data_IF_040694450635
#
_entry.id   IF_040694450635
#
_cell.length_a   1.000
_cell.length_b   1.000
_cell.length_c   1.000
_cell.angle_alpha   90.00
_cell.angle_beta   90.00
_cell.angle_gamma   90.00
#
_symmetry.space_group_name_H-M   'P 1'
#
loop_
_entity.id
_entity.type
_entity.pdbx_description
1 polymer ?
#
# COMPACT_ATOMS: atom_id res chain seq x y z
N UNK A 1 -37.03 51.49 -14.00
CA UNK A 1 -37.38 50.18 -14.39
C UNK A 1 -35.92 49.36 -14.17
N UNK A 2 -34.62 50.04 -14.96
CA UNK A 2 -33.71 49.46 -15.18
C UNK A 2 -32.69 48.90 -13.35
N UNK A 3 -33.09 49.94 -12.68
CA UNK A 3 -32.35 49.76 -11.45
C UNK A 3 -32.30 48.11 -10.30
N UNK A 4 -33.94 48.11 -10.97
CA UNK A 4 -34.28 46.44 -10.20
C UNK A 4 -34.65 45.14 -11.09
N UNK A 5 -33.79 45.72 -12.32
CA UNK A 5 -33.29 44.02 -13.24
C UNK A 5 -31.72 44.48 -13.21
N UNK A 6 -31.23 45.55 -12.91
CA UNK A 6 -29.35 45.52 -13.09
C UNK A 6 -29.30 44.06 -11.26
N UNK A 7 -29.85 44.67 -10.50
CA UNK A 7 -29.82 44.13 -8.91
C UNK A 7 -30.10 42.19 -8.98
N UNK A 8 -30.94 41.72 -9.95
CA UNK A 8 -31.41 40.64 -9.69
C UNK A 8 -29.94 39.30 -10.89
N UNK A 9 -29.38 39.90 -11.41
CA UNK A 9 -28.31 39.64 -12.71
C UNK A 9 -27.10 39.71 -11.62
N UNK A 10 -26.67 40.84 -10.99
CA UNK A 10 -25.04 40.59 -9.86
C UNK A 10 -25.64 39.70 -8.75
N UNK A 11 -26.49 39.30 -8.15
CA UNK A 11 -27.37 38.63 -7.17
C UNK A 11 -27.02 36.73 -7.56
N UNK A 12 -27.70 36.34 -8.73
CA UNK A 12 -27.49 35.54 -10.01
C UNK A 12 -26.26 35.21 -10.20
N UNK A 13 -25.27 36.21 -10.57
CA UNK A 13 -23.36 35.77 -10.54
C UNK A 13 -23.23 35.49 -9.28
N UNK A 14 -23.84 35.72 -8.20
CA UNK A 14 -22.94 35.78 -6.89
C UNK A 14 -23.23 34.14 -6.25
N UNK A 15 -24.13 33.72 -6.54
CA UNK A 15 -25.00 32.49 -6.48
C UNK A 15 -24.56 31.62 -6.89
N UNK A 16 -24.38 31.61 -8.52
CA UNK A 16 -23.28 30.56 -9.29
C UNK A 16 -21.92 30.66 -8.84
N UNK A 17 -21.18 31.94 -8.57
CA UNK A 17 -19.84 31.84 -7.91
C UNK A 17 -19.65 31.68 -7.13
N UNK A 18 -20.87 31.14 -6.13
CA UNK A 18 -20.55 31.04 -4.58
C UNK A 18 -21.32 29.69 -4.81
N UNK A 19 -21.69 28.66 -5.69
CA UNK A 19 -22.12 27.04 -5.44
C UNK A 19 -20.61 26.59 -6.58
N UNK A 20 -20.08 27.13 -7.26
CA UNK A 20 -18.72 26.98 -8.04
C UNK A 20 -17.51 26.40 -7.37
N UNK A 21 -17.59 27.44 -6.66
CA UNK A 21 -16.60 26.98 -5.37
C UNK A 21 -16.18 26.17 -4.45
N UNK A 22 -17.84 25.53 -3.91
CA UNK A 22 -18.13 24.02 -3.36
C UNK A 22 -17.71 22.96 -3.84
N UNK A 23 -16.72 22.91 -5.18
CA UNK A 23 -16.16 22.21 -5.24
C UNK A 23 -15.03 21.43 -4.44
N UNK A 24 -15.23 21.30 -2.92
CA UNK A 24 -15.16 20.75 -1.96
C UNK A 24 -13.97 19.71 -2.95
N UNK A 25 -12.60 19.47 -3.30
CA UNK A 25 -11.67 18.72 -3.45
C UNK A 25 -12.17 17.38 -2.39
N UNK A 26 -13.00 16.92 -2.13
CA UNK A 26 -13.30 15.37 -1.34
C UNK A 26 -11.94 15.14 -1.08
N UNK A 27 -11.60 14.76 0.24
CA UNK A 27 -10.58 14.59 0.53
C UNK A 27 -10.02 13.28 -0.14
N UNK A 28 -9.03 12.80 -0.69
CA UNK A 28 -8.31 11.74 -1.34
C UNK A 28 -8.79 10.54 -0.22
N UNK A 29 -9.55 9.37 -0.79
CA UNK A 29 -10.38 8.73 0.07
C UNK A 29 -8.94 7.97 0.56
N UNK A 30 -8.84 7.53 2.07
CA UNK A 30 -7.56 6.91 2.54
C UNK A 30 -7.00 5.84 1.80
N UNK A 31 -5.95 5.75 1.03
CA UNK A 31 -5.19 4.56 0.29
C UNK A 31 -4.58 3.77 1.34
N UNK A 32 -5.41 2.49 1.26
CA UNK A 32 -5.05 1.26 1.72
C UNK A 32 -4.24 0.48 1.27
N UNK A 33 -3.09 -0.03 1.36
CA UNK A 33 -2.48 -1.65 0.51
C UNK A 33 -2.19 -1.92 1.61
N UNK A 34 -2.21 -3.41 1.20
CA UNK A 34 -2.40 -5.27 1.92
C UNK A 34 -1.35 -5.98 1.38
N UNK A 35 -0.97 -6.83 1.98
CA UNK A 35 -0.23 -7.84 1.21
C UNK A 35 0.67 -8.91 1.91
N UNK A 36 1.18 -9.65 1.60
CA UNK A 36 1.40 -10.71 2.50
C UNK A 36 3.33 -10.64 2.31
N UNK A 37 3.81 -11.06 3.55
CA UNK A 37 5.21 -11.39 3.94
C UNK A 37 5.61 -12.98 3.36
N UNK A 38 6.55 -13.46 2.43
CA UNK A 38 6.89 -14.56 2.61
C UNK A 38 8.36 -14.78 2.08
N UNK A 39 9.35 -14.85 3.31
CA UNK A 39 10.56 -14.83 2.86
C UNK A 39 11.69 -15.68 3.60
N UNK A 40 12.92 -16.39 3.21
CA UNK A 40 13.89 -17.11 3.48
C UNK A 40 14.78 -16.27 4.05
N UNK A 41 15.11 -15.93 5.83
CA UNK A 41 16.25 -14.89 6.14
C UNK A 41 17.02 -16.03 6.87
N UNK A 42 18.35 -15.15 7.21
CA UNK A 42 19.44 -15.34 8.10
C UNK A 42 19.47 -14.29 9.15
N UNK A 43 19.45 -15.14 10.16
CA UNK A 43 19.46 -14.46 11.47
C UNK A 43 20.32 -14.64 12.90
N UNK A 44 21.60 -14.32 13.08
CA UNK A 44 22.38 -15.12 14.20
C UNK A 44 22.70 -16.24 13.65
N UNK A 45 23.17 -16.79 12.59
CA UNK A 45 24.09 -17.69 11.80
C UNK A 45 22.44 -18.71 11.17
N UNK A 46 21.35 -18.13 11.98
CA UNK A 46 20.07 -19.14 11.53
C UNK A 46 18.91 -19.27 10.31
N UNK A 47 18.89 -19.93 9.74
CA UNK A 47 17.99 -19.86 8.51
C UNK A 47 16.33 -19.55 9.01
N UNK A 48 15.57 -19.03 8.99
CA UNK A 48 14.24 -18.68 9.46
C UNK A 48 13.52 -18.39 8.21
N UNK A 49 11.89 -19.38 8.08
CA UNK A 49 11.08 -19.07 7.35
C UNK A 49 10.31 -17.87 7.90
N UNK A 50 9.97 -16.68 7.42
CA UNK A 50 8.99 -15.41 7.67
C UNK A 50 8.13 -15.59 6.68
N UNK A 51 6.68 -15.64 7.70
CA UNK A 51 5.35 -15.45 6.55
C UNK A 51 4.25 -14.27 7.90
N UNK A 52 3.38 -13.76 6.79
CA UNK A 52 2.94 -13.41 7.59
C UNK A 52 2.02 -11.79 6.81
N UNK A 53 0.95 -11.33 7.59
CA UNK A 53 0.37 -9.84 6.54
C UNK A 53 0.40 -8.76 7.05
N UNK A 54 0.74 -7.87 5.96
CA UNK A 54 0.60 -6.38 6.56
C UNK A 54 -0.38 -5.50 5.46
N UNK A 55 -0.23 -4.23 6.21
CA UNK A 55 -0.85 -3.19 6.04
C UNK A 55 -0.70 -1.82 6.39
N UNK A 56 -0.83 -0.84 5.30
CA UNK A 56 -0.57 0.28 5.28
C UNK A 56 -1.07 1.15 4.48
N UNK A 57 -1.88 2.20 5.71
CA UNK A 57 -2.83 2.83 5.50
C UNK A 57 -2.44 4.57 5.38
N UNK A 58 -2.57 5.16 4.05
CA UNK A 58 -2.26 6.39 3.87
C UNK A 58 -3.11 7.44 4.43
N UNK A 59 -2.51 8.51 5.02
CA UNK A 59 -3.12 9.80 6.12
C UNK A 59 -2.92 10.70 5.08
N UNK A 60 -3.15 11.06 4.19
CA UNK A 60 -2.58 12.22 3.06
C UNK A 60 -0.92 12.02 2.19
N UNK A 61 -0.23 12.59 2.34
CA UNK A 61 0.70 12.44 1.10
C UNK A 61 1.82 12.41 1.80
N UNK A 62 1.98 12.39 3.20
CA UNK A 62 3.42 12.62 3.57
C UNK A 62 3.10 11.28 5.02
N UNK A 63 1.83 11.48 5.52
CA UNK A 63 1.82 10.20 6.81
C UNK A 63 1.30 9.52 6.53
N UNK A 64 1.49 8.00 7.27
CA UNK A 64 0.92 7.01 7.41
C UNK A 64 0.90 5.90 8.65
N UNK A 65 -0.05 5.17 8.44
CA UNK A 65 -0.02 4.08 9.24
C UNK A 65 0.21 2.66 8.89
N UNK A 66 1.53 1.98 9.38
CA UNK A 66 1.70 0.52 8.89
C UNK A 66 1.42 -0.44 10.10
N UNK A 67 1.41 -1.32 9.47
CA UNK A 67 1.30 -2.66 10.58
C UNK A 67 1.49 -4.25 9.91
N UNK A 68 2.52 -4.56 10.57
CA UNK A 68 2.72 -6.41 9.83
C UNK A 68 2.38 -7.35 11.77
N UNK A 69 2.12 -8.49 10.80
CA UNK A 69 1.92 -9.38 12.02
C UNK A 69 2.56 -10.53 11.20
N UNK A 70 3.59 -11.28 11.99
CA UNK A 70 4.52 -11.81 11.15
C UNK A 70 4.65 -13.38 11.97
N UNK A 71 4.70 -14.67 11.67
CA UNK A 71 5.34 -15.53 12.07
C UNK A 71 7.21 -16.33 11.87
N UNK A 72 7.86 -16.61 12.35
CA UNK A 72 8.57 -17.01 12.38
C UNK A 72 8.87 -18.47 12.58
N UNK A 73 9.73 -19.53 11.69
CA UNK A 73 9.61 -20.51 12.36
C UNK A 73 10.83 -21.08 11.46
N UNK A 74 12.00 -21.49 12.72
CA UNK A 74 13.20 -22.48 12.16
C UNK A 74 13.10 -23.13 11.33
N UNK A 75 14.15 -23.10 10.17
CA UNK A 75 13.80 -24.34 8.80
C UNK A 75 14.66 -25.17 9.36
N UNK A 76 15.70 -25.10 10.33
CA UNK A 76 16.52 -26.46 10.48
C UNK A 76 16.14 -26.64 11.73
N UNK A 77 16.04 -28.79 11.26
CA UNK A 77 15.03 -29.42 12.27
C UNK A 77 16.14 -30.80 12.58
N UNK A 78 16.45 -31.09 13.30
CA UNK A 78 16.90 -29.87 15.17
C UNK A 78 17.54 -28.86 14.90
N UNK A 79 17.03 -27.84 15.44
CA UNK A 79 17.69 -26.50 15.65
C UNK A 79 19.34 -26.68 15.96
N UNK A 80 19.66 -26.12 15.13
CA UNK A 80 21.50 -25.35 15.46
C UNK A 80 21.49 -25.41 16.92
N UNK A 81 21.15 -25.12 17.63
CA UNK A 81 21.34 -24.18 18.97
C UNK A 81 20.05 -25.10 19.88
N UNK A 82 20.05 -26.02 20.28
CA UNK A 82 18.90 -26.38 21.21
C UNK A 82 18.38 -25.62 22.37
N UNK A 83 17.08 -25.22 22.18
CA UNK A 83 16.29 -24.56 23.14
C UNK A 83 16.34 -22.61 22.89
N UNK A 84 17.31 -22.51 21.56
CA UNK A 84 16.73 -21.00 21.55
C UNK A 84 16.28 -20.61 19.94
N UNK A 85 15.71 -21.66 19.82
CA UNK A 85 15.20 -21.26 18.06
C UNK A 85 13.65 -22.22 18.38
N UNK A 86 12.75 -21.49 18.62
CA UNK A 86 11.12 -21.93 18.54
C UNK A 86 10.54 -20.56 17.79
N UNK A 87 9.43 -21.23 16.99
CA UNK A 87 8.86 -20.71 16.06
C UNK A 87 7.86 -19.62 17.19
N UNK A 88 7.59 -18.23 16.68
CA UNK A 88 7.53 -17.05 17.30
C UNK A 88 6.56 -16.21 16.53
N UNK A 89 5.88 -15.37 16.86
CA UNK A 89 5.26 -14.41 16.38
C UNK A 89 5.54 -13.38 16.57
N UNK A 90 5.38 -12.15 15.99
CA UNK A 90 5.90 -10.09 16.11
C UNK A 90 4.94 -9.96 15.61
N UNK A 91 4.88 -8.83 16.06
CA UNK A 91 3.60 -7.87 15.58
C UNK A 91 4.87 -6.52 15.53
N UNK A 92 4.84 -5.81 14.17
CA UNK A 92 5.59 -4.51 14.06
C UNK A 92 4.44 -3.71 13.35
N UNK A 93 4.45 -2.48 13.76
CA UNK A 93 3.70 -1.50 13.92
C UNK A 93 4.59 0.35 13.60
N UNK A 94 4.39 0.90 12.50
CA UNK A 94 4.85 2.40 12.75
C UNK A 94 3.37 3.22 12.64
N UNK A 95 3.36 4.35 13.37
CA UNK A 95 1.85 5.16 13.97
C UNK A 95 2.56 6.81 13.45
N UNK A 96 1.81 7.56 12.36
CA UNK A 96 2.03 8.15 11.51
C UNK A 96 3.80 8.63 10.87
N UNK A 97 4.33 6.97 10.51
CA UNK A 97 5.42 7.34 9.77
C UNK A 97 5.17 8.91 8.64
N UNK A 98 6.43 8.84 8.59
CA UNK A 98 6.77 9.41 7.21
C UNK A 98 6.91 8.89 6.05
N UNK A 99 5.71 9.28 5.02
CA UNK A 99 5.73 8.86 3.83
C UNK A 99 6.35 9.90 2.36
N UNK A 100 6.93 8.66 1.75
CA UNK A 100 7.68 9.52 0.70
C UNK A 100 7.09 8.95 -0.65
N UNK A 101 6.99 9.64 -1.67
CA UNK A 101 6.49 9.19 -2.97
C UNK A 101 7.55 9.49 -3.82
N UNK A 102 8.36 8.19 -4.75
CA UNK A 102 9.04 9.02 -5.60
C UNK A 102 8.90 8.57 -6.93
N UNK A 103 9.70 8.70 -8.16
CA UNK A 103 9.76 8.24 -9.29
C UNK A 103 10.95 7.39 -9.61
N UNK A 104 11.10 6.34 -9.97
CA UNK A 104 12.26 6.11 -10.54
C UNK A 104 12.63 6.28 -11.83
N UNK A 105 13.81 5.72 -12.25
CA UNK A 105 14.45 5.96 -14.22
C UNK A 105 13.54 5.53 -14.74
N UNK A 106 12.55 4.86 -14.29
CA UNK A 106 11.47 4.04 -15.66
C UNK A 106 10.31 4.59 -15.58
N UNK A 107 10.10 5.87 -14.60
CA UNK A 107 9.05 6.23 -14.30
C UNK A 107 7.48 5.90 -13.46
N UNK A 108 8.32 4.46 -12.81
CA UNK A 108 7.86 3.63 -11.58
C UNK A 108 7.21 4.53 -10.40
N UNK A 109 6.81 4.94 -9.94
CA UNK A 109 6.68 4.82 -8.19
C UNK A 109 6.96 4.79 -7.40
N UNK A 110 7.54 4.61 -6.30
CA UNK A 110 8.06 4.21 -5.10
C UNK A 110 7.41 4.63 -3.98
N UNK A 111 6.55 4.17 -3.27
CA UNK A 111 6.14 4.30 -1.64
C UNK A 111 7.41 4.14 -0.86
N UNK A 112 7.71 4.90 -0.20
CA UNK A 112 8.43 4.29 1.16
C UNK A 112 7.36 5.19 2.73
N UNK A 113 7.71 4.58 3.63
CA UNK A 113 6.96 4.92 4.64
C UNK A 113 8.45 4.25 5.22
N UNK A 114 8.04 5.39 6.72
CA UNK A 114 9.49 4.86 7.87
C UNK A 114 8.95 5.76 9.19
N UNK A 115 9.79 5.04 9.87
CA UNK A 115 9.25 6.05 11.78
C UNK A 115 10.04 4.78 12.60
N UNK A 116 9.65 5.12 13.76
CA UNK A 116 10.08 4.25 14.82
C UNK A 116 9.11 2.97 15.11
N UNK A 117 9.55 1.85 15.17
CA UNK A 117 8.55 0.85 14.99
C UNK A 117 8.04 0.10 16.78
N UNK A 118 7.39 -0.10 16.76
CA UNK A 118 6.79 -0.73 17.81
C UNK A 118 6.79 -2.28 17.78
N UNK A 119 7.10 -2.76 18.61
CA UNK A 119 7.39 -4.55 18.34
C UNK A 119 6.54 -5.43 19.61
N UNK A 120 5.66 -6.14 19.28
CA UNK A 120 5.11 -7.38 20.59
C UNK A 120 5.84 -8.78 19.75
N UNK A 121 5.86 -9.67 20.55
CA UNK A 121 6.64 -10.98 20.42
C UNK A 121 6.02 -11.70 21.22
N UNK A 122 5.22 -12.75 20.42
CA UNK A 122 3.74 -13.19 20.95
C UNK A 122 3.19 -13.31 21.66
N UNK A 123 2.55 -11.06 21.67
CA UNK A 123 1.58 -10.64 22.41
C UNK A 123 1.86 -10.25 23.35
N UNK A 124 2.95 -9.96 23.55
CA UNK A 124 4.05 -8.70 24.82
C UNK A 124 4.82 -7.67 23.77
N UNK A 125 4.54 -7.17 24.43
CA UNK A 125 5.33 -5.70 24.10
C UNK A 125 6.69 -5.93 24.09
N UNK A 126 7.48 -6.05 23.37
CA UNK A 126 8.83 -5.90 22.96
C UNK A 126 9.82 -4.46 23.07
N UNK A 127 10.01 -4.07 24.24
CA UNK A 127 10.73 -2.79 24.94
C UNK A 127 11.98 -3.16 24.36
N UNK A 128 12.65 -3.96 24.51
CA UNK A 128 14.33 -3.70 23.67
C UNK A 128 14.44 -3.23 22.43
N UNK A 129 13.13 -4.21 21.44
CA UNK A 129 13.57 -3.26 19.98
C UNK A 129 12.23 -2.20 19.76
N UNK A 130 11.45 -1.65 20.44
CA UNK A 130 10.57 -1.30 20.34
C UNK A 130 11.26 0.73 20.46
N UNK A 131 10.76 1.34 19.23
CA UNK A 131 11.49 2.49 19.20
C UNK A 131 12.94 2.46 17.98
N UNK A 132 12.87 1.35 17.07
CA UNK A 132 14.05 0.73 16.71
C UNK A 132 13.66 1.34 14.91
N UNK A 133 14.22 2.00 14.30
CA UNK A 133 13.73 2.74 13.26
C UNK A 133 13.47 1.49 11.80
N UNK A 134 12.11 1.59 11.66
CA UNK A 134 11.69 0.61 10.49
C UNK A 134 11.53 1.41 9.27
N UNK A 135 11.71 1.11 8.06
CA UNK A 135 11.20 1.35 6.86
C UNK A 135 10.66 0.74 5.79
N UNK A 136 9.88 0.92 5.18
CA UNK A 136 9.33 -0.01 4.02
C UNK A 136 8.94 0.42 2.71
N UNK A 137 9.25 -0.34 2.34
CA UNK A 137 9.28 0.23 0.90
C UNK A 137 8.36 -0.73 -0.16
N UNK A 138 7.49 0.06 -0.92
CA UNK A 138 6.41 -0.36 -1.52
C UNK A 138 6.56 0.06 -3.54
N UNK A 139 7.16 -1.37 -4.20
CA UNK A 139 7.19 -0.70 -5.61
C UNK A 139 6.56 -1.67 -6.54
N UNK A 140 6.05 -1.26 -7.53
CA UNK A 140 5.95 -1.99 -8.67
C UNK A 140 6.65 -1.75 -10.23
N UNK A 141 6.00 -1.88 -11.25
CA UNK A 141 6.50 -2.09 -12.41
C UNK A 141 5.51 -0.81 -13.45
N UNK A 142 5.88 -1.09 -14.51
CA UNK A 142 5.03 -0.05 -15.65
C UNK A 142 3.16 -0.64 -15.68
N UNK A 143 2.98 -1.62 -15.60
CA UNK A 143 1.60 -2.63 -16.01
C UNK A 143 0.99 -2.36 -14.16
N UNK A 144 1.84 -2.43 -12.93
CA UNK A 144 0.92 -2.67 -11.46
C UNK A 144 1.77 -1.72 -10.68
N UNK A 145 1.34 -0.69 -10.40
CA UNK A 145 2.18 0.74 -9.74
C UNK A 145 2.92 -0.03 -8.65
N UNK A 146 2.17 -0.91 -7.65
CA UNK A 146 2.17 -1.69 -6.37
C UNK A 146 2.04 -3.11 -6.56
N UNK A 147 3.29 -3.93 -6.60
CA UNK A 147 2.94 -5.05 -6.58
C UNK A 147 3.94 -6.04 -5.73
N UNK A 148 5.33 -5.22 -5.57
CA UNK A 148 6.19 -5.58 -4.55
C UNK A 148 6.44 -5.29 -2.96
N UNK A 149 6.98 -5.86 -1.72
CA UNK A 149 6.78 -4.98 -0.56
C UNK A 149 8.40 -5.29 0.11
N UNK A 150 8.94 -4.83 0.67
CA UNK A 150 10.21 -4.83 1.04
C UNK A 150 10.27 -4.18 2.33
N UNK A 151 10.67 -5.11 3.87
CA UNK A 151 10.88 -4.25 4.88
C UNK A 151 12.49 -4.28 5.16
N UNK A 152 12.94 -3.24 5.89
CA UNK A 152 13.94 -3.12 6.80
C UNK A 152 13.47 -2.55 8.14
N UNK A 153 14.21 -3.29 9.25
CA UNK A 153 14.15 -3.29 10.75
C UNK A 153 15.56 -2.92 11.03
N UNK A 154 16.40 -1.14 11.60
CA UNK A 154 17.42 -0.80 11.85
C UNK A 154 17.40 -0.99 13.48
N UNK A 155 18.75 -0.41 13.78
CA UNK A 155 18.87 -0.26 15.17
C UNK A 155 19.73 -1.31 15.83
N UNK A 156 20.53 -1.30 16.53
CA UNK A 156 21.06 -2.21 17.21
C UNK A 156 20.49 -3.49 17.74
N UNK A 157 19.57 -2.86 18.55
CA UNK A 157 19.10 -3.66 19.29
C UNK A 157 18.11 -4.85 18.21
N UNK A 158 17.12 -4.12 17.82
CA UNK A 158 16.25 -5.46 16.57
C UNK A 158 17.26 -5.94 15.47
N UNK A 159 18.36 -5.25 15.05
CA UNK A 159 19.05 -5.71 13.69
C UNK A 159 20.44 -7.21 14.39
N UNK A 160 20.34 -7.36 16.40
CA UNK A 160 20.50 -8.66 16.95
C UNK A 160 19.44 -9.59 16.71
N UNK A 161 18.28 -9.19 16.49
CA UNK A 161 17.34 -9.78 16.74
C UNK A 161 16.51 -10.49 15.34
N UNK A 162 16.18 -9.98 14.08
CA UNK A 162 15.99 -10.03 12.95
C UNK A 162 16.87 -9.87 12.01
N UNK A 163 18.46 -9.64 11.73
CA UNK A 163 19.28 -9.28 11.07
C UNK A 163 19.41 -8.09 10.63
N UNK A 164 20.51 -7.92 9.41
CA UNK A 164 20.27 -6.86 8.65
C UNK A 164 19.52 -7.14 7.12
N UNK A 165 19.14 -8.51 6.76
CA UNK A 165 18.12 -8.65 5.92
C UNK A 165 17.03 -7.70 5.76
N UNK A 166 16.56 -7.56 4.57
CA UNK A 166 15.46 -6.81 3.88
C UNK A 166 14.28 -8.39 3.77
N UNK A 167 13.49 -8.06 4.46
CA UNK A 167 12.05 -8.99 4.27
C UNK A 167 11.77 -8.59 3.16
N UNK A 168 11.39 -9.71 2.55
CA UNK A 168 9.96 -9.41 1.03
C UNK A 168 8.78 -9.93 0.99
N UNK A 169 8.26 -9.46 0.12
CA UNK A 169 6.42 -9.74 0.12
C UNK A 169 5.86 -9.23 -1.46
N UNK A 170 4.57 -9.58 -1.24
CA UNK A 170 3.97 -9.32 -2.04
C UNK A 170 3.00 -8.06 -1.60
N UNK A 171 2.57 -7.26 -2.95
CA UNK A 171 0.67 -6.62 -2.18
C UNK A 171 -0.22 -7.55 -3.16
N UNK A 172 -1.17 -7.36 -2.24
CA UNK A 172 -2.12 -8.40 -2.93
C UNK A 172 -3.71 -7.59 -2.78
N UNK A 173 -3.65 -6.25 -2.25
CA UNK A 173 -4.94 -5.17 -2.26
C UNK A 173 -3.95 -3.95 -2.21
N UNK A 174 -4.62 -2.91 -3.33
CA UNK A 174 -4.53 -1.62 -3.17
C UNK A 174 -5.82 -0.79 -3.36
N UNK A 175 -6.55 -0.45 -2.01
CA UNK A 175 -7.69 0.07 -2.20
C UNK A 175 -7.69 1.27 -2.81
N UNK A 176 -8.94 1.53 -3.59
CA UNK A 176 -9.19 2.16 -4.88
C UNK A 176 -8.48 3.19 -5.32
N UNK A 177 -8.03 3.43 -6.61
CA UNK A 177 -7.33 3.94 -7.82
C UNK A 177 -7.22 5.24 -6.97
N UNK A 178 -5.70 5.63 -7.65
CA UNK A 178 -5.07 7.28 -6.96
C UNK A 178 -6.31 8.12 -7.48
N UNK A 179 -6.61 9.33 -6.38
CA UNK A 179 -7.56 10.21 -6.50
C UNK A 179 -7.50 11.56 -7.53
N UNK A 180 -7.96 11.19 -8.69
CA UNK A 180 -8.03 11.59 -9.98
C UNK A 180 -7.92 10.74 -11.39
N UNK A 181 -7.76 9.39 -11.23
CA UNK A 181 -8.09 8.45 -12.38
C UNK A 181 -9.82 8.19 -11.56
N UNK A 182 -10.57 8.88 -11.84
CA UNK A 182 -11.20 8.13 -12.26
C UNK A 182 -11.82 7.32 -13.36
N UNK A 183 -12.11 6.10 -13.42
CA UNK A 183 -12.02 4.98 -14.38
C UNK A 183 -12.98 5.50 -15.53
N UNK A 184 -12.53 5.84 -16.63
CA UNK A 184 -12.95 6.42 -17.98
C UNK A 184 -14.47 6.05 -17.95
N UNK A 185 -15.30 6.81 -18.02
CA UNK A 185 -17.03 7.08 -18.02
C UNK A 185 -17.26 6.35 -19.22
N UNK A 186 -16.48 6.45 -20.57
CA UNK A 186 -16.82 5.95 -21.39
C UNK A 186 -16.35 4.59 -22.19
N UNK A 187 -17.06 4.45 -23.21
CA UNK A 187 -16.30 2.82 -24.13
C UNK A 187 -14.54 3.11 -23.77
N UNK A 188 -14.18 1.50 -24.11
CA UNK A 188 -12.25 1.80 -24.01
C UNK A 188 -12.27 2.33 -25.31
N UNK A 189 -11.13 2.73 -25.17
CA UNK A 189 -10.53 3.33 -26.63
C UNK A 189 -10.87 1.97 -27.68
N UNK A 190 -10.88 2.04 -29.13
CA UNK A 190 -10.79 1.36 -29.90
C UNK A 190 -9.53 0.50 -29.56
N UNK A 191 -9.30 -0.47 -30.28
CA UNK A 191 -8.29 -1.87 -29.91
C UNK A 191 -7.56 -1.88 -28.76
N UNK A 192 -8.31 -1.60 -27.44
CA UNK A 192 -8.11 -1.79 -26.09
C UNK A 192 -9.12 -2.56 -25.54
N UNK A 193 -8.79 -3.66 -24.36
CA UNK A 193 -7.68 -4.30 -24.61
C UNK A 193 -6.65 -4.49 -25.46
N UNK A 194 -5.39 -4.37 -25.46
CA UNK A 194 -4.71 -4.81 -27.07
C UNK A 194 -4.21 -6.22 -26.81
N UNK A 195 -4.79 -6.98 -25.51
CA UNK A 195 -4.26 -8.48 -25.65
C UNK A 195 -5.76 -9.20 -26.35
N UNK A 196 -6.07 -9.63 -27.36
CA UNK A 196 -6.98 -10.47 -27.79
C UNK A 196 -8.17 -11.25 -26.81
N UNK A 197 -9.33 -10.96 -26.86
CA UNK A 197 -10.44 -11.14 -26.18
C UNK A 197 -10.16 -12.91 -25.52
N UNK A 198 -10.32 -13.02 -24.72
CA UNK A 198 -9.93 -14.58 -24.30
C UNK A 198 -12.07 -15.14 -25.35
N UNK A 199 -12.53 -14.51 -24.53
CA UNK A 199 -14.06 -15.19 -25.48
C UNK A 199 -14.79 -14.30 -25.48
N UNK A 200 -15.99 -14.63 -26.14
CA UNK A 200 -17.32 -13.58 -25.83
C UNK A 200 -17.95 -13.06 -24.77
N UNK A 201 -17.53 -13.91 -23.72
CA UNK A 201 -17.91 -13.38 -21.96
C UNK A 201 -17.25 -12.35 -21.17
N UNK A 202 -15.93 -12.13 -21.79
CA UNK A 202 -15.15 -11.44 -20.77
C UNK A 202 -15.43 -9.87 -21.16
N UNK A 203 -15.55 -9.20 -20.45
CA UNK A 203 -15.70 -7.64 -20.62
C UNK A 203 -14.06 -7.11 -19.95
N UNK A 204 -14.01 -5.88 -20.87
CA UNK A 204 -12.61 -5.53 -20.27
C UNK A 204 -12.51 -4.69 -18.93
N UNK A 205 -11.34 -4.68 -17.82
CA UNK A 205 -11.56 -4.55 -16.98
C UNK A 205 -11.74 -2.85 -16.86
N UNK A 206 -12.01 -1.58 -15.65
CA UNK A 206 -12.09 -0.83 -15.67
C UNK A 206 -10.92 0.18 -16.24
N UNK A 207 -10.00 0.07 -16.39
CA UNK A 207 -8.80 0.46 -17.22
C UNK A 207 -8.31 0.30 -18.22
N UNK A 208 -8.90 -0.29 -18.75
CA UNK A 208 -9.06 -1.01 -20.05
C UNK A 208 -8.07 -1.81 -20.34
N UNK A 209 -7.12 -2.38 -19.32
CA UNK A 209 -5.35 -2.82 -19.79
C UNK A 209 -6.00 -4.71 -19.97
N UNK A 210 -6.88 -4.64 -19.79
CA UNK A 210 -7.18 -6.75 -19.54
C UNK A 210 -8.41 -7.03 -19.36
N UNK A 211 -8.88 -8.72 -19.51
CA UNK A 211 -10.15 -8.44 -19.74
C UNK A 211 -10.62 -9.69 -18.23
N UNK A 212 -11.76 -9.57 -18.07
CA UNK A 212 -12.23 -10.21 -16.33
C UNK A 212 -13.50 -10.56 -16.88
N UNK A 213 -14.10 -11.73 -16.43
CA UNK A 213 -15.24 -11.63 -16.30
C UNK A 213 -16.66 -10.61 -16.08
N UNK A 214 -17.77 -10.92 -16.44
CA UNK A 214 -18.68 -10.01 -16.12
C UNK A 214 -18.87 -9.50 -14.78
N UNK A 215 -18.84 -10.57 -13.91
CA UNK A 215 -18.95 -11.23 -12.53
C UNK A 215 -17.70 -10.12 -11.75
N UNK A 216 -16.80 -9.83 -12.21
CA UNK A 216 -15.56 -9.68 -11.46
C UNK A 216 -15.40 -8.20 -10.51
N UNK A 217 -14.83 -7.99 -10.04
CA UNK A 217 -14.96 -6.57 -9.09
C UNK A 217 -14.18 -5.79 -10.20
N UNK A 218 -13.02 -5.90 -11.08
CA UNK A 218 -12.92 -5.32 -12.02
C UNK A 218 -13.53 -4.80 -13.37
N UNK A 219 -14.45 -5.78 -13.50
CA UNK A 219 -15.62 -5.87 -15.07
C UNK A 219 -15.73 -4.16 -14.70
N UNK A 220 -15.63 -3.77 -16.25
CA UNK A 220 -16.24 -2.65 -16.77
C UNK A 220 -18.28 -2.76 -17.20
N UNK A 221 -18.96 -2.58 -15.99
CA UNK A 221 -20.18 -2.17 -16.41
C UNK A 221 -20.99 -0.97 -17.28
#
# INVERSE_FOLDING_TARGET
MYGRMLWRVTSLVAVVLALSGQGLAQPAAPQELRGMIHDYLVTNGERWHVSGEWSLQLKGPSRGDFSAAMIGVPRDNPPLFPGVSVAHTHHVSIVEGDVAITVNANGNSILTISGPGTFTGNGNLQSAFSGSPVQVTIKGGNAISYSNFEMIIGGLAATNHYGTETFHGVVTHSGAPPPGQQPPTGPCPAGQPSAPRPSGSFVPTQDCQGWVTPDHPLARR
#
